data_IF_398033543419
#
_entry.id   IF_398033543419
#
_cell.length_a   1.000
_cell.length_b   1.000
_cell.length_c   1.000
_cell.angle_alpha   90.00
_cell.angle_beta   90.00
_cell.angle_gamma   90.00
#
_symmetry.space_group_name_H-M   'P 1'
#
loop_
_entity.id
_entity.type
_entity.pdbx_description
1 polymer ?
#
# COMPACT_ATOMS: atom_id res chain seq x y z
N UNK A 1 30.25 26.04 17.94
CA UNK A 1 29.34 25.28 16.84
C UNK A 1 29.51 23.82 16.43
N UNK A 2 30.89 22.99 16.31
CA UNK A 2 31.06 21.89 16.88
C UNK A 2 29.77 20.61 17.69
N UNK A 3 28.96 21.58 18.75
CA UNK A 3 27.94 20.98 19.55
C UNK A 3 26.82 20.49 18.28
N UNK A 4 26.34 21.74 17.75
CA UNK A 4 25.04 21.60 16.96
C UNK A 4 25.55 20.72 15.70
N UNK A 5 26.68 21.00 14.98
CA UNK A 5 27.11 19.54 14.26
C UNK A 5 27.27 18.25 14.12
N UNK A 6 27.42 17.97 15.67
CA UNK A 6 27.62 16.50 16.17
C UNK A 6 26.14 16.27 16.31
N UNK A 7 25.02 16.86 17.07
CA UNK A 7 23.34 16.51 16.81
C UNK A 7 22.85 16.37 15.46
N UNK A 8 23.16 17.35 14.44
CA UNK A 8 22.79 16.87 13.14
C UNK A 8 23.46 15.67 12.51
N UNK A 9 24.37 15.51 12.88
CA UNK A 9 24.85 14.66 12.34
C UNK A 9 24.25 12.95 12.82
N UNK A 10 24.47 13.08 14.10
CA UNK A 10 23.23 11.76 14.70
C UNK A 10 22.36 12.16 14.39
N UNK A 11 21.44 12.50 14.21
CA UNK A 11 19.79 12.68 13.89
C UNK A 11 19.59 12.18 12.23
N UNK A 12 20.92 12.58 11.94
CA UNK A 12 20.87 11.95 9.72
C UNK A 12 21.55 10.79 10.18
N UNK A 13 22.28 10.09 11.16
CA UNK A 13 22.60 8.31 10.94
C UNK A 13 21.45 7.57 11.53
N UNK A 14 20.70 8.41 12.37
CA UNK A 14 19.18 7.49 12.71
C UNK A 14 18.66 7.54 11.94
N UNK A 15 18.14 8.56 11.28
CA UNK A 15 17.38 8.53 9.79
C UNK A 15 17.65 7.38 8.86
N UNK A 16 19.04 7.60 8.59
CA UNK A 16 19.66 6.54 7.84
C UNK A 16 19.54 5.05 8.34
N UNK A 17 19.59 4.77 8.91
CA UNK A 17 19.52 3.30 9.96
C UNK A 17 18.02 2.69 10.40
N UNK A 18 17.12 3.68 10.78
CA UNK A 18 15.75 3.53 10.88
C UNK A 18 14.92 2.59 9.51
N UNK A 19 15.79 2.72 8.34
CA UNK A 19 14.92 2.00 7.41
C UNK A 19 15.56 0.46 6.99
N UNK A 20 16.18 0.04 7.89
CA UNK A 20 16.62 -1.36 8.24
C UNK A 20 15.57 -2.67 8.71
N UNK A 21 14.91 -1.91 8.92
CA UNK A 21 13.86 -3.27 9.05
C UNK A 21 12.30 -3.18 9.11
N UNK A 22 11.94 -3.76 7.89
CA UNK A 22 10.75 -3.81 6.96
C UNK A 22 10.70 -5.15 7.14
N UNK A 23 10.80 -6.15 8.01
CA UNK A 23 11.31 -7.56 7.84
C UNK A 23 10.00 -8.35 8.03
N UNK A 24 8.79 -7.61 8.54
CA UNK A 24 7.26 -8.13 8.37
C UNK A 24 6.31 -8.03 7.11
N UNK A 25 6.83 -7.61 5.96
CA UNK A 25 6.16 -7.99 4.34
C UNK A 25 5.75 -9.33 4.11
N UNK A 26 5.15 -9.72 4.30
CA UNK A 26 3.96 -10.83 3.92
C UNK A 26 4.48 -11.02 2.30
N UNK A 27 5.15 -11.86 1.52
CA UNK A 27 5.09 -11.32 0.06
C UNK A 27 3.56 -12.48 -0.39
N UNK A 28 2.54 -12.23 -1.01
CA UNK A 28 2.14 -12.76 -1.47
C UNK A 28 2.43 -14.34 -2.52
N UNK A 29 1.31 -15.42 -2.68
CA UNK A 29 1.80 -16.34 -2.97
C UNK A 29 1.00 -16.21 -4.52
N UNK A 30 0.73 -14.92 -5.07
CA UNK A 30 0.49 -14.68 -5.96
C UNK A 30 0.37 -13.19 -6.34
N UNK A 31 1.14 -12.42 -7.86
CA UNK A 31 1.41 -11.02 -7.97
C UNK A 31 0.20 -10.11 -7.73
N UNK A 32 -1.05 -10.78 -8.47
CA UNK A 32 -2.24 -10.36 -8.32
C UNK A 32 -3.08 -9.98 -6.92
N UNK A 33 -2.24 -10.38 -5.89
CA UNK A 33 -2.39 -9.82 -4.27
C UNK A 33 -1.14 -9.15 -3.91
N UNK A 34 -0.52 -8.50 -5.09
CA UNK A 34 0.92 -7.64 -4.39
C UNK A 34 0.30 -6.46 -5.30
N UNK A 35 -0.78 -6.57 -6.75
CA UNK A 35 -1.29 -5.17 -7.69
C UNK A 35 -2.44 -5.41 -8.08
N UNK A 36 -3.25 -4.95 -7.07
CA UNK A 36 -4.89 -4.47 -7.16
C UNK A 36 -5.29 -4.42 -8.83
N UNK A 37 -6.00 -5.00 -9.43
CA UNK A 37 -6.50 -4.65 -10.41
C UNK A 37 -7.51 -3.34 -10.60
N UNK A 38 -7.42 -2.60 -11.41
CA UNK A 38 -7.93 -1.18 -11.74
C UNK A 38 -8.16 -0.19 -11.35
N UNK A 39 -7.55 0.78 -11.57
CA UNK A 39 -6.93 2.37 -11.63
C UNK A 39 -7.88 3.15 -10.64
N UNK A 40 -9.11 3.19 -10.24
CA UNK A 40 -10.36 3.73 -9.44
C UNK A 40 -9.79 3.04 -8.31
N UNK A 41 -9.86 1.83 -7.93
CA UNK A 41 -9.41 0.78 -6.82
C UNK A 41 -8.38 1.47 -6.30
N UNK A 42 -7.28 1.44 -6.83
CA UNK A 42 -5.84 1.85 -6.55
C UNK A 42 -5.81 3.29 -6.35
N UNK A 43 -6.24 4.26 -7.16
CA UNK A 43 -6.71 5.59 -6.78
C UNK A 43 -7.04 6.00 -5.54
N UNK A 44 -7.81 5.07 -5.24
CA UNK A 44 -8.58 5.38 -3.42
C UNK A 44 -8.07 4.85 -2.23
N UNK A 45 -6.34 4.46 -2.59
CA UNK A 45 -5.57 3.28 -1.85
C UNK A 45 -5.88 2.33 -1.26
N UNK A 46 -6.91 1.30 -2.17
CA UNK A 46 -7.30 0.22 -2.20
C UNK A 46 -8.28 -0.18 -1.41
N UNK A 47 -8.83 0.91 -1.11
CA UNK A 47 -10.42 1.06 -0.09
C UNK A 47 -11.44 0.93 -1.01
N UNK A 48 -11.53 0.21 -2.06
CA UNK A 48 -12.42 -0.06 -3.13
C UNK A 48 -14.00 -1.03 -2.30
N UNK A 49 -13.93 -2.16 -1.51
CA UNK A 49 -14.66 -2.97 -1.14
C UNK A 49 -16.08 -2.63 -1.05
N UNK A 50 -16.46 -2.31 -0.81
CA UNK A 50 -17.92 -1.11 -0.57
C UNK A 50 -18.44 -1.02 -1.77
N UNK A 51 -17.76 -0.16 -2.82
CA UNK A 51 -18.35 0.50 -3.96
C UNK A 51 -17.88 -0.15 -5.18
N UNK A 52 -16.99 -1.69 -5.16
CA UNK A 52 -16.78 -2.70 -5.95
C UNK A 52 -18.23 -3.36 -7.10
N UNK A 53 -18.42 -2.14 -7.94
CA UNK A 53 -19.68 -2.35 -8.87
C UNK A 53 -19.41 -2.55 -10.53
N UNK A 54 -18.04 -2.53 -10.57
CA UNK A 54 -17.44 -2.81 -12.00
C UNK A 54 -16.96 -4.00 -12.17
N UNK A 55 -16.34 -4.38 -13.30
CA UNK A 55 -15.48 -5.74 -13.97
C UNK A 55 -14.46 -6.40 -12.74
N UNK A 56 -14.20 -5.60 -12.10
CA UNK A 56 -13.08 -5.68 -11.22
C UNK A 56 -13.33 -6.64 -9.61
N UNK A 57 -15.01 -6.27 -9.92
CA UNK A 57 -15.14 -6.55 -8.18
C UNK A 57 -15.14 -8.14 -8.10
N UNK A 58 -15.14 -8.60 -8.63
CA UNK A 58 -14.74 -10.10 -8.58
C UNK A 58 -13.36 -10.53 -8.20
N UNK A 59 -12.73 -9.62 -7.96
CA UNK A 59 -10.98 -9.17 -7.10
C UNK A 59 -11.16 -8.50 -5.85
N UNK A 60 -12.10 -7.52 -5.67
CA UNK A 60 -12.43 -6.44 -4.56
C UNK A 60 -13.51 -6.90 -3.52
N UNK A 61 -14.53 -7.43 -3.83
CA UNK A 61 -15.67 -7.55 -3.48
C UNK A 61 -16.37 -8.78 -4.41
N UNK A 62 -16.92 -10.29 -4.69
CA UNK A 62 -17.83 -10.50 -4.75
C UNK A 62 -18.82 -10.38 -5.41
N UNK A 63 -19.84 -9.67 -3.92
CA UNK A 63 -20.67 -9.17 -3.75
C UNK A 63 -21.46 -8.09 -4.31
N UNK A 64 -20.84 -6.99 -5.19
CA UNK A 64 -20.67 -6.14 -5.70
C UNK A 64 -21.04 -6.57 -7.11
N UNK A 65 -20.97 -7.66 -7.72
CA UNK A 65 -21.41 -8.22 -8.48
C UNK A 65 -22.73 -8.07 -8.97
N UNK A 66 -23.50 -8.37 -7.98
CA UNK A 66 -25.12 -7.75 -7.98
C UNK A 66 -25.37 -6.73 -8.37
N UNK A 67 -24.60 -5.31 -8.05
CA UNK A 67 -24.73 -4.21 -8.57
C UNK A 67 -24.26 -3.60 -9.78
N UNK A 68 -23.56 -4.73 -10.84
CA UNK A 68 -23.03 -4.24 -12.01
C UNK A 68 -24.07 -4.00 -13.27
N UNK A 69 -24.19 -2.72 -13.47
CA UNK A 69 -24.76 -2.40 -14.49
C UNK A 69 -24.23 -2.95 -15.73
N UNK A 70 -25.42 -2.78 -16.62
CA UNK A 70 -24.70 -3.54 -18.28
C UNK A 70 -24.79 -2.27 -19.59
#
# INVERSE_FOLDING_TARGET
MAKMTRLITVSLLIIVTASAAALAQGESGAGSLIIPPGARGNGMGQSFGAIADDATAMWWNPAGMAFVEY
#
